data_IF_516160768696
#
_entry.id   IF_516160768696
#
_cell.length_a   1.000
_cell.length_b   1.000
_cell.length_c   1.000
_cell.angle_alpha   90.00
_cell.angle_beta   90.00
_cell.angle_gamma   90.00
#
_symmetry.space_group_name_H-M   'P 1'
#
loop_
_entity.id
_entity.type
_entity.pdbx_description
1 polymer ?
#
# COMPACT_ATOMS: atom_id res chain seq x y z
N UNK A 1 -12.20 -31.41 14.53
CA UNK A 1 -12.01 -30.18 13.58
C UNK A 1 -9.99 -30.11 13.94
N UNK A 2 -9.25 -30.51 13.19
CA UNK A 2 -8.11 -30.37 12.98
C UNK A 2 -7.69 -29.38 12.89
N UNK A 3 -6.20 -29.07 13.95
CA UNK A 3 -5.94 -27.59 13.25
C UNK A 3 -5.68 -26.75 12.43
N UNK A 4 -5.31 -27.95 11.46
CA UNK A 4 -5.02 -27.75 9.36
C UNK A 4 -7.11 -27.06 8.97
N UNK A 5 -8.04 -28.14 9.41
CA UNK A 5 -8.76 -27.20 8.87
C UNK A 5 -9.42 -26.05 10.30
N UNK A 6 -8.99 -25.59 10.82
CA UNK A 6 -9.05 -24.45 11.74
C UNK A 6 -8.24 -23.18 10.86
N UNK A 7 -7.16 -23.36 10.58
CA UNK A 7 -6.47 -22.61 9.56
C UNK A 7 -6.69 -22.51 8.19
N UNK A 8 -7.37 -23.05 8.11
CA UNK A 8 -7.72 -23.22 6.26
C UNK A 8 -9.32 -22.47 6.18
N UNK A 9 -10.48 -22.69 7.35
CA UNK A 9 -11.73 -21.68 7.96
C UNK A 9 -11.21 -19.98 8.15
N UNK A 10 -9.91 -19.81 8.79
CA UNK A 10 -9.27 -18.57 8.95
C UNK A 10 -9.21 -18.08 7.09
N UNK A 11 -7.84 -18.90 6.96
CA UNK A 11 -7.44 -18.05 5.84
C UNK A 11 -9.21 -17.73 4.78
N UNK A 12 -9.97 -18.46 4.43
CA UNK A 12 -10.90 -18.78 3.60
C UNK A 12 -11.91 -16.95 4.56
N UNK A 13 -11.77 -16.87 5.73
CA UNK A 13 -13.26 -16.17 6.67
C UNK A 13 -11.73 -14.49 6.17
N UNK A 14 -10.80 -14.88 6.16
CA UNK A 14 -10.03 -13.39 5.81
C UNK A 14 -10.07 -12.77 4.41
N UNK A 15 -9.86 -13.78 3.65
CA UNK A 15 -10.36 -13.47 1.99
C UNK A 15 -11.73 -13.09 1.75
N UNK A 16 -12.75 -13.79 2.62
CA UNK A 16 -14.30 -13.13 2.11
C UNK A 16 -14.06 -11.50 2.71
N UNK A 17 -13.24 -11.12 3.88
CA UNK A 17 -13.27 -9.84 4.37
C UNK A 17 -12.84 -9.32 3.39
N UNK A 18 -11.64 -9.71 2.35
CA UNK A 18 -11.16 -8.44 1.52
C UNK A 18 -11.91 -8.17 0.41
N UNK A 19 -12.54 -9.34 0.11
CA UNK A 19 -13.20 -9.19 -1.01
C UNK A 19 -14.99 -8.55 -1.02
N UNK A 20 -15.21 -8.41 0.33
CA UNK A 20 -16.15 -7.26 0.93
C UNK A 20 -15.53 -6.37 0.65
N UNK A 21 -14.49 -5.30 1.14
CA UNK A 21 -14.07 -4.54 0.84
C UNK A 21 -13.71 -4.22 -0.50
N UNK A 22 -13.44 -4.68 -1.68
CA UNK A 22 -13.49 -4.83 -2.61
C UNK A 22 -14.82 -4.79 -3.23
N UNK A 23 -15.71 -5.26 -3.06
CA UNK A 23 -16.88 -5.09 -3.42
C UNK A 23 -17.87 -4.02 -2.86
N UNK A 24 -17.97 -3.57 -2.00
CA UNK A 24 -17.87 -2.06 -1.22
C UNK A 24 -17.70 -0.76 -2.33
N UNK A 25 -16.22 -1.00 -2.77
CA UNK A 25 -15.52 -0.17 -3.36
C UNK A 25 -16.44 -0.07 -4.57
N UNK A 26 -16.87 -1.34 -5.16
CA UNK A 26 -16.79 -1.13 -6.58
C UNK A 26 -18.63 -0.74 -6.53
N UNK A 27 -19.40 -1.08 -5.89
CA UNK A 27 -20.75 -0.61 -5.01
C UNK A 27 -21.26 0.62 -4.64
N UNK A 28 -20.09 1.52 -4.43
CA UNK A 28 -19.70 2.82 -3.99
C UNK A 28 -19.44 3.58 -5.15
N UNK A 29 -18.68 3.18 -5.84
CA UNK A 29 -17.87 4.35 -6.86
C UNK A 29 -17.62 3.46 -8.23
N UNK A 30 -18.18 2.22 -8.49
CA UNK A 30 -18.12 1.79 -10.34
C UNK A 30 -18.37 2.50 -10.85
N UNK A 31 -19.73 3.51 -10.63
CA UNK A 31 -19.72 4.11 -11.76
C UNK A 31 -19.33 6.03 -11.37
N UNK A 32 -18.50 6.40 -10.94
CA UNK A 32 -17.81 7.35 -10.35
C UNK A 32 -17.28 7.98 -12.01
N UNK A 33 -17.89 9.16 -12.66
CA UNK A 33 -17.30 9.60 -14.11
C UNK A 33 -15.70 10.50 -13.75
N UNK A 34 -16.10 10.74 -12.30
CA UNK A 34 -15.14 11.64 -12.23
C UNK A 34 -13.49 10.87 -11.99
N UNK A 35 -12.67 10.71 -12.66
CA UNK A 35 -11.48 10.24 -13.11
C UNK A 35 -9.99 11.11 -12.68
N UNK A 36 -9.05 10.97 -12.01
CA UNK A 36 -7.97 11.72 -11.52
C UNK A 36 -7.20 10.84 -11.90
N UNK A 37 -5.78 11.40 -12.12
CA UNK A 37 -4.43 10.55 -12.30
C UNK A 37 -3.92 10.62 -10.62
N UNK A 38 -3.15 9.45 -10.11
CA UNK A 38 -2.49 9.41 -9.20
C UNK A 38 -1.22 10.50 -9.45
N UNK A 39 -0.69 11.13 -10.65
CA UNK A 39 0.02 12.27 -10.44
C UNK A 39 -0.80 13.23 -10.12
N UNK A 40 -2.09 13.76 -10.04
CA UNK A 40 -2.28 14.63 -9.49
C UNK A 40 -2.65 14.58 -8.04
N UNK A 41 -3.28 13.24 -7.50
CA UNK A 41 -3.42 12.71 -6.65
C UNK A 41 -2.26 13.16 -5.45
N UNK A 42 -1.48 12.85 -5.51
CA UNK A 42 -0.08 13.01 -4.88
C UNK A 42 0.78 14.21 -5.11
N UNK A 43 1.42 14.62 -3.92
CA UNK A 43 1.95 15.52 -3.84
C UNK A 43 3.80 14.80 -4.63
N UNK A 44 4.15 13.88 -3.82
CA UNK A 44 4.83 13.32 -4.53
C UNK A 44 5.04 11.39 -4.66
N UNK A 45 5.53 11.03 -5.81
CA UNK A 45 5.67 9.59 -6.77
C UNK A 45 6.70 9.79 -6.59
N UNK A 46 7.81 8.86 -6.00
CA UNK A 46 8.72 8.07 -5.95
C UNK A 46 9.36 7.04 -5.55
N UNK A 47 10.54 6.59 -5.53
CA UNK A 47 10.75 5.23 -4.90
C UNK A 47 12.16 5.48 -3.97
N UNK A 48 11.87 4.24 -3.24
CA UNK A 48 12.97 4.40 -1.95
C UNK A 48 14.56 4.03 -2.39
N UNK A 49 15.47 3.81 -1.42
CA UNK A 49 16.67 3.57 -1.54
C UNK A 49 17.47 3.18 -2.82
N UNK A 50 18.53 3.33 -4.00
CA UNK A 50 18.41 2.82 -4.83
C UNK A 50 19.58 2.03 -4.32
N UNK A 51 20.45 3.12 -3.83
CA UNK A 51 22.01 1.80 -3.39
C UNK A 51 21.58 1.50 -2.05
N UNK A 52 21.58 0.23 -1.75
CA UNK A 52 22.07 -0.83 -0.18
C UNK A 52 22.80 0.17 0.73
N UNK A 53 21.96 0.87 1.86
CA UNK A 53 22.64 1.02 3.16
C UNK A 53 23.94 0.28 3.30
N UNK A 54 24.32 1.02 4.33
CA UNK A 54 25.12 -0.35 5.03
C UNK A 54 24.41 -0.35 6.55
N UNK A 55 24.39 -1.66 6.53
CA UNK A 55 23.03 -2.53 7.27
C UNK A 55 23.77 -2.94 8.68
N UNK A 56 23.29 -2.87 9.72
CA UNK A 56 23.51 -3.06 11.53
C UNK A 56 22.44 -4.16 11.65
N UNK A 57 22.50 -4.67 12.66
CA UNK A 57 21.80 -5.77 13.47
C UNK A 57 20.23 -5.05 14.23
N UNK A 58 20.81 -3.71 14.70
CA UNK A 58 19.94 -3.02 15.49
C UNK A 58 19.59 -1.63 14.92
N UNK A 59 18.53 -1.13 15.19
CA UNK A 59 18.28 -0.19 14.93
C UNK A 59 17.57 0.51 14.17
N UNK A 60 16.96 1.74 12.70
CA UNK A 60 16.24 2.12 12.87
C UNK A 60 15.60 0.50 11.07
N UNK A 61 14.52 0.66 11.27
CA UNK A 61 14.40 -0.62 10.29
C UNK A 61 14.10 -0.38 8.51
N UNK A 62 14.77 -0.87 8.04
CA UNK A 62 14.92 -0.91 6.48
C UNK A 62 13.82 -2.51 5.96
N UNK A 63 13.01 -1.43 5.29
CA UNK A 63 11.63 -2.41 4.87
C UNK A 63 11.85 -2.98 3.22
N UNK A 64 11.92 -3.95 2.98
CA UNK A 64 11.65 -4.97 1.89
C UNK A 64 10.25 -4.76 0.73
N UNK A 65 10.32 -5.84 0.00
CA UNK A 65 8.87 -5.60 -0.36
C UNK A 65 8.09 -6.82 -0.29
N UNK A 66 8.70 -7.96 0.70
CA UNK A 66 8.21 -8.49 1.21
C UNK A 66 6.83 -8.20 2.56
N UNK A 67 7.86 -6.94 2.66
CA UNK A 67 7.01 -6.16 4.25
C UNK A 67 5.67 -5.94 3.48
N UNK A 68 5.30 -5.89 2.52
CA UNK A 68 4.02 -5.37 1.78
C UNK A 68 3.10 -6.32 1.33
N UNK A 69 3.69 -7.37 1.34
CA UNK A 69 2.55 -8.77 0.81
C UNK A 69 1.32 -9.13 1.10
N UNK A 70 0.88 -8.29 2.41
CA UNK A 70 -0.28 -8.40 2.87
C UNK A 70 -1.44 -7.28 2.48
N UNK A 71 -0.68 -6.34 1.61
CA UNK A 71 -1.44 -4.63 1.74
C UNK A 71 -1.11 -4.26 3.00
N UNK A 72 -0.45 -4.11 4.04
CA UNK A 72 -0.03 -3.58 4.74
C UNK A 72 1.55 -3.31 5.22
N UNK A 73 1.87 -2.19 5.92
CA UNK A 73 2.87 -2.38 6.31
C UNK A 73 3.50 -3.11 6.94
N UNK A 74 4.59 -3.93 7.08
CA UNK A 74 5.02 -4.63 8.73
C UNK A 74 6.36 -4.35 8.67
N UNK A 75 6.54 -4.14 9.75
CA UNK A 75 8.50 -3.53 10.56
C UNK A 75 9.18 -4.91 11.33
N UNK A 76 8.99 -5.74 10.76
CA UNK A 76 9.26 -6.96 11.05
C UNK A 76 10.57 -6.82 10.05
N UNK A 77 12.04 -6.96 10.63
CA UNK A 77 13.14 -7.10 9.23
C UNK A 77 14.28 -7.75 9.93
N UNK A 78 14.92 -8.26 9.40
CA UNK A 78 16.29 -8.12 9.61
C UNK A 78 17.80 -7.42 9.02
N UNK A 79 17.04 -6.30 8.59
CA UNK A 79 17.91 -5.26 8.21
C UNK A 79 17.75 -3.80 8.94
N UNK A 80 18.47 -2.99 9.03
CA UNK A 80 18.46 -2.21 10.39
C UNK A 80 19.39 -0.86 9.84
N UNK A 81 19.10 0.29 9.85
CA UNK A 81 20.04 1.32 9.29
C UNK A 81 20.63 1.91 10.57
N UNK A 82 21.93 3.17 10.35
CA UNK A 82 21.54 4.02 11.45
C UNK A 82 21.01 5.35 11.49
N UNK A 83 20.87 6.24 12.48
CA UNK A 83 20.27 7.26 12.39
C UNK A 83 20.91 8.57 11.68
N UNK A 84 22.51 8.39 11.77
CA UNK A 84 22.97 9.05 10.45
C UNK A 84 22.46 9.05 9.29
N UNK A 85 22.34 7.09 8.65
CA UNK A 85 21.53 7.26 7.68
C UNK A 85 20.49 7.39 7.30
N UNK A 86 20.20 6.88 8.44
CA UNK A 86 18.06 7.23 8.34
C UNK A 86 17.78 9.10 7.56
N UNK A 87 18.59 9.88 8.44
CA UNK A 87 18.61 11.02 8.35
C UNK A 87 19.34 11.81 6.88
N UNK A 88 20.11 10.95 6.36
CA UNK A 88 20.39 11.81 5.17
C UNK A 88 19.53 11.59 4.02
N UNK A 89 19.25 9.86 3.93
CA UNK A 89 18.29 9.32 3.23
C UNK A 89 16.89 9.98 3.20
N UNK A 90 16.24 9.99 4.21
CA UNK A 90 15.08 10.36 4.48
C UNK A 90 14.29 11.85 3.96
N UNK A 91 15.24 12.99 3.67
CA UNK A 91 15.41 14.01 2.63
C UNK A 91 14.67 13.56 1.45
N UNK A 92 14.65 12.86 0.91
CA UNK A 92 14.66 11.89 -0.50
C UNK A 92 12.98 11.77 -0.84
N UNK A 93 12.31 10.77 0.84
CA UNK A 93 11.62 9.56 1.12
C UNK A 93 11.07 10.35 2.58
N UNK A 94 10.93 11.59 2.48
CA UNK A 94 10.06 12.13 3.98
C UNK A 94 8.71 11.48 3.89
N UNK A 95 8.66 10.34 4.24
CA UNK A 95 7.06 9.49 4.83
C UNK A 95 7.29 9.30 5.93
N UNK A 96 5.90 9.33 6.34
CA UNK A 96 4.83 9.87 7.37
C UNK A 96 3.41 8.96 7.31
N UNK A 97 3.26 8.86 8.47
CA UNK A 97 2.15 8.03 8.73
C UNK A 97 0.58 9.00 7.71
N UNK A 98 0.20 8.08 7.47
CA UNK A 98 -0.72 8.41 5.99
C UNK A 98 -0.79 8.33 4.77
N UNK A 99 0.91 8.30 4.70
CA UNK A 99 1.15 7.74 3.78
C UNK A 99 1.15 6.78 2.76
N UNK A 100 1.39 6.02 1.42
CA UNK A 100 1.26 4.79 0.72
C UNK A 100 2.31 4.27 0.30
N UNK A 101 2.96 3.07 0.06
CA UNK A 101 3.55 2.68 -0.27
C UNK A 101 3.30 1.40 -1.14
N UNK A 102 3.66 1.38 -2.53
CA UNK A 102 2.91 0.38 -3.52
C UNK A 102 4.01 -0.26 -4.00
N UNK A 103 4.05 -2.15 -3.70
CA UNK A 103 5.47 -3.10 -4.19
C UNK A 103 5.08 -2.85 -6.16
N UNK A 104 6.60 -2.64 -6.56
CA UNK A 104 6.46 -2.32 -7.78
C UNK A 104 7.46 -3.23 -8.84
N UNK A 105 8.14 -3.74 -8.26
CA UNK A 105 8.95 -5.23 -8.79
C UNK A 105 8.93 -6.66 -7.91
N UNK A 106 8.94 -7.62 -8.82
CA UNK A 106 8.67 -9.27 -8.22
C UNK A 106 7.25 -9.17 -8.04
N UNK A 107 7.06 -9.45 -6.21
CA UNK A 107 5.61 -8.99 -5.95
C UNK A 107 5.15 -7.81 -5.91
N UNK A 108 4.74 -7.49 -7.34
CA UNK A 108 3.88 -5.96 -7.35
C UNK A 108 2.56 -5.87 -7.59
N UNK A 109 2.44 -4.47 -7.52
CA UNK A 109 0.87 -4.30 -6.80
C UNK A 109 -0.25 -3.84 -5.84
N UNK A 110 1.07 -4.31 -4.52
CA UNK A 110 0.09 -4.45 -3.22
C UNK A 110 0.67 -3.06 -2.57
N UNK A 111 -0.78 -2.15 -2.54
CA UNK A 111 -0.59 -1.12 -1.68
C UNK A 111 -0.51 -0.96 -0.45
N UNK A 112 0.33 -0.24 0.67
CA UNK A 112 0.04 -0.30 1.81
C UNK A 112 0.16 1.43 2.43
N UNK A 113 -1.23 0.96 3.78
CA UNK A 113 -1.01 2.58 4.29
C UNK A 113 0.03 2.37 5.18
N UNK A 114 0.67 3.49 5.57
CA UNK A 114 1.28 3.71 7.05
C UNK A 114 0.89 4.00 7.90
N UNK A 115 0.38 3.45 8.87
CA UNK A 115 -0.32 3.35 10.10
C UNK A 115 -0.09 3.79 11.18
N UNK A 116 1.63 3.65 11.39
CA UNK A 116 2.41 3.70 12.46
C UNK A 116 3.31 5.02 12.19
N UNK A 117 3.24 5.58 13.69
CA UNK A 117 4.41 6.90 13.34
C UNK A 117 5.36 6.32 13.84
N UNK A 118 6.42 5.74 13.28
CA UNK A 118 7.67 5.11 13.46
C UNK A 118 8.90 5.67 12.35
N UNK A 119 9.84 5.66 12.65
CA UNK A 119 11.00 5.49 11.83
C UNK A 119 11.43 4.77 10.91
N UNK A 120 11.29 4.91 9.56
CA UNK A 120 11.75 3.42 8.88
C UNK A 120 12.18 3.87 7.54
N UNK A 121 12.93 3.41 6.97
CA UNK A 121 13.08 3.83 5.22
C UNK A 121 13.03 2.03 4.68
N UNK A 122 13.07 2.27 2.88
CA UNK A 122 12.38 1.20 2.15
C UNK A 122 13.35 1.25 1.06
N UNK A 123 13.82 0.03 0.36
CA UNK A 123 14.09 -0.31 -0.86
C UNK A 123 13.61 0.61 -1.88
N UNK A 124 14.37 0.64 -3.49
CA UNK A 124 13.83 0.96 -4.57
C UNK A 124 12.68 0.28 -5.09
N UNK A 125 12.61 -0.86 -4.94
CA UNK A 125 11.38 -1.29 -5.25
C UNK A 125 10.17 -1.22 -4.61
N UNK A 126 9.84 -0.64 -3.72
CA UNK A 126 8.97 0.33 -2.99
C UNK A 126 8.59 1.39 -3.68
N UNK A 127 7.49 1.61 -4.28
CA UNK A 127 6.77 3.14 -4.74
C UNK A 127 6.81 3.71 -3.21
N UNK A 128 6.68 5.56 -2.97
CA UNK A 128 6.66 6.18 -2.03
C UNK A 128 5.32 6.70 -2.55
N UNK A 129 4.26 6.94 -2.21
CA UNK A 129 3.06 7.74 -3.02
C UNK A 129 2.82 8.80 -1.31
N UNK A 130 3.27 10.34 -1.90
CA UNK A 130 2.66 11.15 -0.74
C UNK A 130 1.03 11.79 -0.84
N UNK A 131 -0.21 11.14 -0.35
CA UNK A 131 -1.29 12.02 -1.01
C UNK A 131 -1.47 13.55 -0.90
N UNK A 132 -2.54 14.10 -1.66
CA UNK A 132 -2.92 15.28 -1.34
C UNK A 132 -3.96 15.25 -0.77
N UNK A 133 -3.92 15.30 0.56
CA UNK A 133 -4.80 14.97 1.94
C UNK A 133 -6.07 15.48 2.14
N UNK A 134 -6.01 17.05 1.02
CA UNK A 134 -7.38 17.64 0.64
C UNK A 134 -8.36 17.37 -0.35
N UNK A 135 -7.38 16.49 -1.13
CA UNK A 135 -8.20 15.43 -2.23
C UNK A 135 -8.52 14.20 -1.85
N UNK A 136 -7.77 13.49 -1.39
CA UNK A 136 -7.74 12.16 -1.48
C UNK A 136 -7.66 11.57 -0.03
N UNK A 137 -8.59 10.39 0.69
CA UNK A 137 -8.19 9.85 1.79
C UNK A 137 -7.34 8.33 1.56
N UNK A 138 -5.86 8.40 2.33
CA UNK A 138 -5.09 7.49 2.51
C UNK A 138 -5.77 5.84 1.99
N UNK A 139 -6.16 5.83 2.81
CA UNK A 139 -7.64 4.45 3.03
C UNK A 139 -8.18 3.57 1.84
N UNK A 140 -9.19 5.13 1.03
CA UNK A 140 -9.59 5.51 0.17
C UNK A 140 -8.76 5.18 -1.12
N UNK A 141 -7.84 5.79 -1.25
CA UNK A 141 -6.82 5.28 -2.51
C UNK A 141 -6.24 4.30 -2.06
N UNK A 142 -5.82 3.91 -1.05
CA UNK A 142 -5.35 2.11 -0.78
C UNK A 142 -6.74 1.10 -1.54
N UNK A 143 -7.84 0.86 -0.88
CA UNK A 143 -8.65 0.50 -1.67
C UNK A 143 -9.35 0.65 -2.80
N UNK A 144 -9.08 1.58 -3.43
CA UNK A 144 -9.01 1.81 -4.43
C UNK A 144 -7.69 1.41 -5.74
N UNK A 145 -6.81 1.63 -5.38
CA UNK A 145 -5.72 0.47 -5.65
C UNK A 145 -5.66 -0.92 -5.87
N UNK A 146 -6.35 -1.43 -4.85
CA UNK A 146 -6.91 -2.80 -4.33
C UNK A 146 -7.80 -3.45 -5.37
N UNK A 147 -8.91 -2.69 -5.48
CA UNK A 147 -10.29 -2.89 -6.39
C UNK A 147 -9.87 -3.04 -7.86
N UNK A 148 -11.06 -3.75 -8.45
CA UNK A 148 -10.49 -4.82 -9.49
C UNK A 148 -10.05 -3.93 -11.19
N UNK A 149 -10.54 -2.81 -11.00
CA UNK A 149 -10.40 -1.50 -11.79
C UNK A 149 -8.89 -0.88 -11.93
N UNK A 150 -8.61 -0.83 -10.52
CA UNK A 150 -7.15 -0.44 -9.85
C UNK A 150 -5.90 -1.67 -10.24
N UNK A 151 -6.07 -3.19 -9.99
CA UNK A 151 -5.29 -3.81 -10.28
C UNK A 151 -5.05 -4.14 -11.63
N UNK A 152 -6.60 -4.44 -12.52
CA UNK A 152 -6.20 -4.15 -13.88
C UNK A 152 -5.20 -3.35 -14.40
N UNK A 153 -5.34 -2.07 -14.12
CA UNK A 153 -4.43 -1.00 -14.67
C UNK A 153 -3.05 -1.11 -14.09
N UNK A 154 -2.51 -1.44 -13.53
CA UNK A 154 -1.66 -2.17 -12.72
C UNK A 154 -1.17 -3.25 -13.39
N UNK A 155 -1.76 -4.24 -13.63
CA UNK A 155 -1.50 -5.50 -14.33
C UNK A 155 -0.93 -5.03 -15.96
N UNK A 156 -1.75 -4.04 -16.56
CA UNK A 156 -1.98 -3.80 -18.02
C UNK A 156 -0.18 -2.71 -18.38
N UNK A 157 0.02 -1.83 -16.69
CA UNK A 157 1.08 -1.46 -16.94
C UNK A 157 2.53 -2.01 -16.47
N UNK A 158 2.41 -3.17 -15.86
CA UNK A 158 3.45 -4.20 -15.56
C UNK A 158 4.61 -4.34 -17.25
N UNK A 159 5.75 -4.51 -16.94
CA UNK A 159 6.83 -4.61 -17.75
C UNK A 159 7.79 -5.77 -17.01
N UNK A 160 8.05 -5.99 -18.30
CA UNK A 160 9.02 -7.63 -18.27
C UNK A 160 8.74 -8.72 -18.51
N UNK A 161 9.98 -9.69 -18.69
CA UNK A 161 9.65 -10.79 -18.69
C UNK A 161 9.77 -11.96 -17.70
N UNK A 162 11.48 -11.38 -17.29
CA UNK A 162 11.99 -12.15 -16.51
C UNK A 162 11.84 -11.72 -15.29
N UNK A 163 11.82 -10.57 -14.78
CA UNK A 163 11.21 -9.77 -13.63
C UNK A 163 10.34 -8.59 -14.26
N UNK A 164 8.69 -8.80 -13.36
CA UNK A 164 7.65 -7.95 -13.76
C UNK A 164 8.11 -6.66 -12.93
N UNK A 165 8.07 -5.48 -13.43
CA UNK A 165 8.13 -4.15 -12.97
C UNK A 165 7.54 -3.09 -13.55
N UNK A 166 6.52 -2.49 -12.09
CA UNK A 166 5.57 -1.38 -12.43
C UNK A 166 6.30 -0.01 -12.31
N UNK A 167 6.32 0.68 -13.29
CA UNK A 167 7.59 1.81 -13.29
C UNK A 167 6.68 3.12 -12.50
N UNK A 168 7.55 3.96 -12.05
CA UNK A 168 6.87 5.46 -11.49
C UNK A 168 6.03 5.90 -12.61
N UNK A 169 6.67 5.95 -13.74
CA UNK A 169 5.64 6.63 -15.01
C UNK A 169 4.45 5.92 -15.32
N UNK A 170 4.52 4.89 -15.03
CA UNK A 170 3.16 4.32 -15.10
C UNK A 170 2.50 4.46 -14.20
N UNK A 171 2.65 4.47 -13.15
CA UNK A 171 2.18 4.53 -11.44
C UNK A 171 1.22 5.99 -11.82
N UNK A 172 2.38 7.06 -11.99
CA UNK A 172 1.47 8.49 -12.14
C UNK A 172 0.38 8.33 -13.48
N UNK A 173 0.02 7.61 -13.94
CA UNK A 173 -1.13 7.36 -15.03
C UNK A 173 -2.17 6.32 -14.93
N UNK A 174 -2.19 6.13 -13.91
CA UNK A 174 -3.55 5.24 -13.06
C UNK A 174 -4.65 6.24 -12.59
N UNK A 175 -5.36 5.75 -13.01
CA UNK A 175 -6.77 7.01 -13.23
C UNK A 175 -7.44 6.16 -12.07
N UNK A 176 -7.77 7.19 -10.90
CA UNK A 176 -8.78 6.70 -9.59
C UNK A 176 -10.31 7.29 -9.56
N UNK A 177 -11.01 6.67 -9.67
CA UNK A 177 -12.46 7.59 -9.43
C UNK A 177 -12.19 8.73 -8.18
N UNK A 178 -12.80 9.73 -8.14
CA UNK A 178 -12.65 10.72 -7.21
C UNK A 178 -13.89 11.09 -6.89
N UNK A 179 -14.80 10.47 -5.95
CA UNK A 179 -15.74 10.94 -4.99
C UNK A 179 -15.71 11.93 -3.98
N UNK A 180 -16.55 12.46 -3.45
CA UNK A 180 -16.55 13.35 -2.79
C UNK A 180 -15.93 13.36 -1.40
N UNK A 181 -14.85 13.97 -0.73
CA UNK A 181 -13.67 13.44 0.71
C UNK A 181 -15.00 12.40 1.39
N UNK A 182 -16.41 13.38 1.55
CA UNK A 182 -17.19 12.22 2.60
C UNK A 182 -17.68 11.41 2.41
N UNK A 183 -17.91 10.66 0.74
CA UNK A 183 -17.35 9.81 0.56
C UNK A 183 -16.76 8.70 0.74
N UNK A 184 -15.54 9.26 0.14
CA UNK A 184 -13.74 8.40 0.86
C UNK A 184 -14.21 8.44 2.13
N UNK A 185 -14.35 9.13 3.00
CA UNK A 185 -14.00 8.85 3.89
C UNK A 185 -15.25 8.08 5.13
N UNK A 186 -16.58 7.99 4.59
CA UNK A 186 -17.62 6.95 4.22
C UNK A 186 -17.00 5.38 4.47
N UNK A 187 -16.13 5.10 3.09
CA UNK A 187 -15.43 4.28 2.80
C UNK A 187 -14.29 3.56 3.57
N UNK A 188 -13.39 4.29 4.08
CA UNK A 188 -12.22 4.10 5.12
C UNK A 188 -12.62 3.97 6.33
N UNK A 189 -13.80 4.34 6.90
CA UNK A 189 -14.38 3.98 8.29
C UNK A 189 -15.30 2.97 8.09
N UNK A 190 -15.93 2.37 6.84
CA UNK A 190 -16.19 1.11 6.77
C UNK A 190 -14.57 0.08 6.79
N UNK A 191 -14.30 0.47 6.09
CA UNK A 191 -12.40 -0.48 6.06
C UNK A 191 -11.76 -0.85 7.32
N UNK A 192 -12.17 0.19 8.00
CA UNK A 192 -11.23 0.47 9.80
C UNK A 192 -12.48 -0.93 10.55
N UNK A 193 -13.74 -0.90 10.15
CA UNK A 193 -14.45 -2.06 10.76
C UNK A 193 -14.47 -3.12 10.35
N UNK A 194 -14.26 -3.42 9.10
CA UNK A 194 -13.52 -4.87 8.59
C UNK A 194 -12.53 -5.37 9.39
N UNK A 195 -11.14 -3.98 9.30
CA UNK A 195 -10.26 -4.66 9.67
C UNK A 195 -10.13 -4.68 11.21
N UNK A 196 -10.92 -4.44 11.87
CA UNK A 196 -11.17 -4.73 13.36
C UNK A 196 -11.64 -5.84 13.48
N UNK A 197 -12.62 -6.67 12.57
CA UNK A 197 -12.89 -8.03 12.27
C UNK A 197 -11.91 -8.73 12.21
N UNK A 198 -11.25 -8.64 11.60
CA UNK A 198 -9.83 -9.50 10.97
C UNK A 198 -9.09 -9.37 12.28
N UNK A 199 -8.83 -8.29 13.02
CA UNK A 199 -7.78 -8.78 14.35
C UNK A 199 -8.34 -9.43 15.06
N UNK A 200 -9.81 -9.14 15.61
CA UNK A 200 -10.37 -9.59 16.91
C UNK A 200 -11.06 -11.49 16.03
N UNK A 201 -10.76 -11.78 15.11
CA UNK A 201 -10.67 -12.97 14.69
C UNK A 201 -9.31 -13.67 14.09
N UNK A 202 -8.44 -12.66 14.67
CA UNK A 202 -6.63 -13.62 14.63
C UNK A 202 -6.06 -13.87 16.05
N UNK A 203 -6.92 -14.04 17.19
CA UNK A 203 -6.91 -14.81 18.45
C UNK A 203 -7.98 -15.73 18.32
#
# INVERSE_FOLDING_TARGET
DSISDIIDKREAELFSLDELIKARFVEMFGDCGNMVSMNDLCLIITDGTHQPPKFQETGIPFILVSNLSNNTVTYNTEKYISDETYNELYKRTPIEQGDLLLSTVGSYGHPAVVTENIKFLFQRHIAYLKPRRELVNSFYLHGALLAPDGQRQIEEKVKGIAQKTLNLSDIRKIMIPLPKLEEQNAFADFVKQVDKSKFMKSF
#
